data_IF_063793400992
#
_entry.id   IF_063793400992
#
_cell.length_a   1.000
_cell.length_b   1.000
_cell.length_c   1.000
_cell.angle_alpha   90.00
_cell.angle_beta   90.00
_cell.angle_gamma   90.00
#
_symmetry.space_group_name_H-M   'P 1'
#
loop_
_entity.id
_entity.type
_entity.pdbx_description
1 polymer ?
#
# COMPACT_ATOMS: atom_id res chain seq x y z
N UNK A 1 -12.46 -18.81 10.89
CA UNK A 1 -13.40 -18.42 9.27
C UNK A 1 -12.03 -18.46 8.42
N UNK A 2 -11.84 -18.48 7.08
CA UNK A 2 -11.04 -18.90 6.29
C UNK A 2 -10.92 -17.68 5.17
N UNK A 3 -10.02 -16.71 4.78
CA UNK A 3 -9.96 -16.13 3.94
C UNK A 3 -10.67 -16.18 2.36
N UNK A 4 -10.96 -17.23 1.87
CA UNK A 4 -11.18 -18.23 0.83
C UNK A 4 -12.17 -17.91 0.63
N UNK A 5 -13.35 -18.48 1.77
CA UNK A 5 -14.48 -18.15 2.11
C UNK A 5 -15.19 -16.62 2.28
N UNK A 6 -14.09 -15.74 2.72
CA UNK A 6 -14.53 -14.36 3.00
C UNK A 6 -14.78 -13.62 1.24
N UNK A 7 -13.44 -14.32 0.72
CA UNK A 7 -13.64 -13.92 -0.97
C UNK A 7 -14.54 -14.26 -1.34
N UNK A 8 -15.06 -15.47 -1.19
CA UNK A 8 -16.24 -16.42 -2.02
C UNK A 8 -17.55 -15.70 -1.82
N UNK A 9 -17.83 -14.97 -0.68
CA UNK A 9 -18.88 -14.14 0.07
C UNK A 9 -18.58 -12.99 -0.73
N UNK A 10 -17.85 -12.12 -0.66
CA UNK A 10 -17.64 -11.15 -1.61
C UNK A 10 -18.30 -11.06 -3.05
N UNK A 11 -17.53 -12.11 -3.64
CA UNK A 11 -17.70 -12.24 -5.10
C UNK A 11 -18.92 -12.29 -5.38
N UNK A 12 -20.08 -13.59 -4.75
CA UNK A 12 -21.62 -13.82 -4.80
C UNK A 12 -22.26 -12.40 -4.07
N UNK A 13 -21.75 -11.61 -3.10
CA UNK A 13 -22.57 -10.43 -3.02
C UNK A 13 -22.05 -9.32 -4.37
N UNK A 14 -21.46 -9.13 -4.98
CA UNK A 14 -20.96 -8.36 -6.09
C UNK A 14 -21.68 -9.14 -7.00
N UNK A 15 -21.61 -10.04 -7.55
CA UNK A 15 -22.39 -10.87 -8.54
C UNK A 15 -23.80 -10.67 -8.32
N UNK A 16 -24.32 -10.91 -7.21
CA UNK A 16 -25.60 -11.31 -7.23
C UNK A 16 -26.01 -12.77 -7.53
N UNK A 17 -25.38 -13.57 -8.15
CA UNK A 17 -25.51 -14.90 -8.66
C UNK A 17 -24.12 -15.77 -7.91
N UNK A 18 -24.83 -16.80 -7.74
CA UNK A 18 -23.57 -17.88 -7.43
C UNK A 18 -22.64 -18.56 -8.52
N UNK A 19 -23.20 -18.57 -9.37
CA UNK A 19 -22.69 -19.33 -11.07
C UNK A 19 -21.74 -18.35 -11.53
N UNK A 20 -21.94 -16.92 -11.48
CA UNK A 20 -21.38 -16.05 -12.18
C UNK A 20 -19.69 -16.02 -10.82
N UNK A 21 -19.97 -16.34 -9.67
CA UNK A 21 -19.22 -16.06 -8.53
C UNK A 21 -18.15 -17.01 -8.55
N UNK A 22 -18.72 -18.16 -9.05
CA UNK A 22 -17.81 -19.42 -9.09
C UNK A 22 -17.09 -19.45 -10.94
N UNK A 23 -17.60 -18.57 -11.64
CA UNK A 23 -16.97 -18.33 -13.05
C UNK A 23 -15.56 -17.04 -12.76
N UNK A 24 -15.89 -16.34 -11.66
CA UNK A 24 -15.50 -15.14 -11.43
C UNK A 24 -13.93 -15.86 -10.57
N UNK A 25 -14.35 -16.83 -9.57
CA UNK A 25 -13.49 -17.50 -8.44
C UNK A 25 -12.52 -18.87 -9.67
N UNK A 26 -12.52 -19.15 -10.84
CA UNK A 26 -12.23 -20.29 -11.49
C UNK A 26 -12.92 -21.27 -10.32
N UNK A 27 -14.02 -21.81 -10.14
CA UNK A 27 -14.53 -22.64 -9.02
C UNK A 27 -15.63 -23.56 -9.92
N UNK A 28 -16.30 -24.31 -8.77
CA UNK A 28 -17.72 -25.05 -8.89
C UNK A 28 -18.51 -24.33 -8.19
N UNK A 29 -19.66 -23.77 -8.53
CA UNK A 29 -20.73 -23.79 -7.89
C UNK A 29 -20.93 -24.17 -7.13
N UNK A 30 -21.26 -25.74 -6.59
CA UNK A 30 -21.04 -26.48 -5.73
C UNK A 30 -19.86 -25.90 -4.64
N UNK A 31 -18.81 -25.60 -4.91
CA UNK A 31 -17.31 -25.65 -4.40
C UNK A 31 -17.61 -24.15 -3.48
N UNK A 32 -18.61 -22.82 -4.25
CA UNK A 32 -18.71 -21.70 -3.86
C UNK A 32 -19.87 -22.01 -2.95
N UNK A 33 -21.37 -22.46 -2.75
CA UNK A 33 -22.09 -23.07 -1.95
C UNK A 33 -21.67 -23.64 -0.99
N UNK A 34 -20.53 -24.74 -0.76
CA UNK A 34 -19.59 -25.51 0.59
C UNK A 34 -19.55 -24.17 1.00
N UNK A 35 -18.27 -23.23 0.77
CA UNK A 35 -17.88 -22.48 1.01
C UNK A 35 -18.32 -21.33 1.84
N UNK A 36 -19.77 -20.98 1.75
CA UNK A 36 -20.74 -19.89 2.15
C UNK A 36 -21.55 -20.31 2.96
N UNK A 37 -22.01 -21.72 3.09
CA UNK A 37 -22.76 -22.51 3.53
C UNK A 37 -21.68 -22.98 5.24
N UNK A 38 -20.32 -22.67 5.09
CA UNK A 38 -19.44 -23.12 6.22
C UNK A 38 -19.20 -21.55 6.67
N UNK A 39 -18.90 -20.81 6.27
CA UNK A 39 -18.91 -19.55 6.44
C UNK A 39 -19.75 -18.93 7.81
N UNK A 40 -21.43 -18.99 6.98
CA UNK A 40 -22.53 -18.61 7.85
C UNK A 40 -22.55 -19.57 8.89
N UNK A 41 -22.61 -20.98 8.85
CA UNK A 41 -22.11 -21.94 9.88
C UNK A 41 -21.46 -21.38 11.11
N UNK A 42 -20.11 -21.10 10.38
CA UNK A 42 -19.11 -20.29 11.70
C UNK A 42 -19.27 -19.15 12.70
N UNK A 43 -20.42 -18.38 11.17
CA UNK A 43 -20.39 -17.24 12.38
C UNK A 43 -22.51 -17.12 12.75
N UNK A 44 -23.02 -18.37 12.44
CA UNK A 44 -24.30 -19.07 13.23
C UNK A 44 -25.30 -17.61 12.66
N UNK A 45 -25.14 -16.86 11.63
CA UNK A 45 -26.17 -16.09 10.56
C UNK A 45 -25.82 -16.60 9.20
N UNK A 46 -27.26 -15.93 8.49
CA UNK A 46 -26.82 -16.29 7.27
C UNK A 46 -26.85 -14.86 6.82
N UNK A 47 -26.12 -15.00 5.67
CA UNK A 47 -25.36 -13.91 5.01
C UNK A 47 -26.06 -13.45 3.59
N UNK A 48 -26.52 -14.52 2.77
CA UNK A 48 -27.19 -14.71 1.69
C UNK A 48 -28.51 -15.20 1.76
N UNK A 49 -29.68 -14.56 0.93
CA UNK A 49 -30.96 -14.97 0.70
C UNK A 49 -30.88 -15.48 -0.47
N UNK A 50 -31.62 -16.21 -1.24
CA UNK A 50 -31.96 -17.06 -1.73
C UNK A 50 -33.30 -16.49 -2.50
N UNK A 51 -32.90 -15.71 -4.08
CA UNK A 51 -34.32 -15.31 -4.93
C UNK A 51 -34.76 -16.15 -5.96
N UNK A 52 -35.51 -15.71 -6.75
CA UNK A 52 -36.09 -16.30 -7.88
C UNK A 52 -35.11 -15.96 -8.98
N UNK A 53 -34.00 -14.83 -8.85
CA UNK A 53 -33.18 -14.49 -9.97
C UNK A 53 -31.59 -14.45 -9.64
N UNK A 54 -31.75 -15.50 -8.20
CA UNK A 54 -30.37 -14.96 -7.62
C UNK A 54 -30.23 -15.39 -6.13
N UNK A 55 -29.23 -14.60 -5.93
CA UNK A 55 -28.74 -14.29 -4.30
C UNK A 55 -28.73 -12.55 -3.83
N UNK A 56 -29.37 -12.40 -2.89
CA UNK A 56 -29.27 -10.67 -2.51
C UNK A 56 -28.63 -11.34 -0.73
N UNK A 57 -27.85 -9.89 -0.61
CA UNK A 57 -27.59 -9.99 1.25
C UNK A 57 -28.76 -10.30 1.91
N UNK A 58 -28.14 -10.47 2.90
CA UNK A 58 -29.02 -10.44 4.17
C UNK A 58 -28.77 -9.04 4.81
N UNK A 59 -29.77 -9.05 6.45
CA UNK A 59 -29.35 -7.34 7.07
C UNK A 59 -28.22 -8.44 7.78
N UNK A 60 -27.54 -8.73 7.64
CA UNK A 60 -25.87 -9.47 8.76
C UNK A 60 -25.17 -9.71 7.57
N UNK A 61 -25.18 -10.05 5.97
CA UNK A 61 -24.74 -9.67 4.98
C UNK A 61 -24.38 -8.37 4.59
N UNK A 62 -25.47 -7.12 4.80
CA UNK A 62 -25.30 -5.95 4.45
C UNK A 62 -23.89 -5.39 5.90
N UNK A 63 -24.00 -6.05 6.86
CA UNK A 63 -23.49 -5.53 8.07
C UNK A 63 -21.94 -6.30 7.68
N UNK A 64 -21.76 -7.63 7.52
CA UNK A 64 -20.89 -8.11 7.37
C UNK A 64 -19.82 -7.74 6.01
N UNK A 65 -20.36 -7.32 5.20
CA UNK A 65 -20.11 -7.05 3.59
C UNK A 65 -18.49 -5.94 3.33
N UNK A 66 -18.90 -4.45 4.48
CA UNK A 66 -17.74 -3.81 4.30
C UNK A 66 -16.86 -4.31 5.49
N UNK A 67 -16.73 -5.29 6.29
CA UNK A 67 -15.51 -5.29 6.90
C UNK A 67 -15.20 -6.69 6.24
N UNK A 68 -15.91 -7.87 5.84
CA UNK A 68 -15.53 -9.17 4.91
C UNK A 68 -14.29 -7.97 3.72
N UNK A 69 -14.59 -7.11 3.44
CA UNK A 69 -13.33 -6.06 2.10
C UNK A 69 -12.59 -5.82 2.58
N UNK A 70 -12.52 -5.19 3.77
CA UNK A 70 -11.69 -4.59 4.82
C UNK A 70 -10.43 -5.68 5.06
N UNK A 71 -11.33 -7.10 5.26
CA UNK A 71 -10.36 -8.28 5.55
C UNK A 71 -9.47 -8.45 4.34
N UNK A 72 -9.89 -8.43 3.34
CA UNK A 72 -9.31 -8.92 2.22
C UNK A 72 -8.39 -8.08 1.71
N UNK A 73 -8.66 -6.46 1.81
CA UNK A 73 -7.49 -5.55 1.43
C UNK A 73 -6.28 -5.51 2.52
N UNK A 74 -6.42 -6.22 4.09
CA UNK A 74 -5.62 -6.17 4.81
C UNK A 74 -4.61 -7.42 4.37
N UNK A 75 -5.18 -8.92 3.80
CA UNK A 75 -4.50 -9.95 3.62
C UNK A 75 -3.82 -9.32 2.34
N UNK A 76 -4.23 -7.99 1.16
CA UNK A 76 -3.89 -7.81 0.27
C UNK A 76 -2.95 -7.01 0.43
N UNK A 77 -2.28 -6.06 1.27
CA UNK A 77 -1.77 -5.31 1.67
C UNK A 77 -0.51 -6.20 2.33
N UNK A 78 -0.50 -7.11 3.42
CA UNK A 78 0.41 -7.63 4.28
C UNK A 78 0.91 -8.73 3.12
N UNK A 79 0.54 -9.32 1.89
CA UNK A 79 1.51 -10.25 1.01
C UNK A 79 1.99 -8.90 0.25
N UNK A 80 1.68 -7.52 -0.14
CA UNK A 80 2.55 -6.79 -0.62
C UNK A 80 3.72 -6.18 0.39
N UNK A 81 3.28 -6.12 1.64
CA UNK A 81 4.74 -5.78 2.23
C UNK A 81 6.04 -6.74 2.38
N UNK A 82 5.41 -7.92 2.17
CA UNK A 82 6.47 -8.75 1.92
C UNK A 82 7.03 -9.44 1.00
N UNK A 83 6.64 -8.84 -0.19
CA UNK A 83 7.02 -8.95 -1.62
C UNK A 83 8.58 -8.15 -1.82
N UNK A 84 9.52 -9.22 -2.66
CA UNK A 84 10.58 -8.55 -2.53
C UNK A 84 10.31 -7.05 -3.63
N UNK A 85 11.02 -5.62 -3.23
CA UNK A 85 10.72 -4.60 -4.55
C UNK A 85 9.26 -3.91 -3.49
N UNK A 86 8.47 -4.37 -3.09
CA UNK A 86 7.27 -3.53 -2.14
C UNK A 86 7.74 -2.86 -0.77
N UNK A 87 9.22 -2.99 -0.16
CA UNK A 87 9.43 -2.11 1.05
C UNK A 87 9.57 -1.03 0.84
N UNK A 88 8.74 0.44 1.04
CA UNK A 88 8.37 1.61 0.78
C UNK A 88 9.61 2.38 0.38
N UNK A 89 9.75 2.69 -0.46
CA UNK A 89 10.90 3.85 -0.73
C UNK A 89 11.06 4.82 0.14
N UNK A 90 12.20 4.54 0.73
CA UNK A 90 12.67 5.74 2.07
C UNK A 90 13.24 6.54 1.46
N UNK A 91 12.99 7.48 1.58
CA UNK A 91 13.73 9.08 0.72
C UNK A 91 13.74 10.15 2.20
N UNK A 92 14.99 10.12 2.42
CA UNK A 92 14.95 11.20 3.19
C UNK A 92 15.20 12.56 2.85
N UNK A 93 14.31 13.12 3.33
CA UNK A 93 13.64 14.77 3.15
C UNK A 93 14.34 15.65 4.06
N UNK A 94 15.93 15.94 4.62
CA UNK A 94 16.27 16.59 5.46
C UNK A 94 15.78 17.73 5.70
N UNK A 95 15.52 18.07 7.16
CA UNK A 95 14.05 18.72 7.31
C UNK A 95 14.52 20.17 7.19
N UNK A 96 14.84 20.88 6.20
CA UNK A 96 14.74 22.37 6.29
C UNK A 96 14.90 22.97 5.04
N UNK A 97 14.78 21.99 3.84
CA UNK A 97 14.44 22.37 2.23
C UNK A 97 13.30 22.28 1.78
N UNK A 98 12.29 23.42 2.03
CA UNK A 98 11.12 23.42 1.05
C UNK A 98 10.90 22.27 -0.46
N UNK A 99 12.13 22.43 -1.02
CA UNK A 99 12.16 21.81 -2.36
C UNK A 99 12.27 20.74 -2.42
N UNK A 100 13.28 19.70 -1.73
CA UNK A 100 13.02 18.52 -1.80
C UNK A 100 11.68 17.59 -1.47
N UNK A 101 11.34 18.28 -0.28
CA UNK A 101 10.01 18.04 -0.09
C UNK A 101 8.85 17.67 -0.91
N UNK A 102 8.73 18.75 -1.36
CA UNK A 102 7.74 19.38 -3.05
C UNK A 102 8.42 18.18 -3.98
N UNK A 103 9.60 17.91 -4.61
CA UNK A 103 9.83 17.06 -5.07
C UNK A 103 9.18 15.63 -4.92
N UNK A 104 9.39 15.35 -4.22
CA UNK A 104 8.94 14.00 -3.22
C UNK A 104 7.62 13.97 -3.57
N UNK A 105 6.40 14.97 -2.87
CA UNK A 105 4.93 15.18 -3.19
C UNK A 105 4.82 15.46 -4.41
N UNK A 106 5.41 15.90 -5.66
CA UNK A 106 4.64 15.87 -7.08
C UNK A 106 5.17 14.34 -7.51
N UNK A 107 6.02 13.55 -7.16
CA UNK A 107 6.33 12.86 -7.25
C UNK A 107 5.36 11.53 -7.08
N UNK A 108 5.16 11.80 -5.73
CA UNK A 108 4.13 11.02 -5.36
C UNK A 108 3.02 11.30 -5.93
N UNK A 109 2.06 12.14 -6.04
CA UNK A 109 1.06 12.52 -6.85
C UNK A 109 1.08 11.95 -8.76
N UNK A 110 2.05 12.10 -9.32
CA UNK A 110 1.82 11.22 -10.67
C UNK A 110 2.00 9.75 -10.32
N UNK A 111 2.27 9.06 -8.98
CA UNK A 111 2.55 7.70 -9.32
C UNK A 111 1.98 7.17 -7.65
N UNK A 112 0.54 7.49 -7.12
CA UNK A 112 0.05 7.10 -6.09
C UNK A 112 -0.03 5.66 -5.46
N UNK A 113 0.60 4.86 -6.62
CA UNK A 113 1.15 3.14 -6.52
C UNK A 113 1.82 3.10 -5.91
N UNK A 114 3.09 3.97 -5.32
CA UNK A 114 4.37 3.83 -5.43
C UNK A 114 4.61 3.88 -3.75
N UNK A 115 4.24 2.78 -2.74
CA UNK A 115 4.75 3.33 -1.90
C UNK A 115 5.96 3.94 -1.30
N UNK A 116 5.85 5.11 -0.40
CA UNK A 116 6.80 5.90 -0.25
C UNK A 116 6.69 6.54 1.37
N UNK A 117 8.02 5.98 1.75
CA UNK A 117 8.19 6.70 3.49
C UNK A 117 9.31 7.90 3.55
N UNK A 118 8.65 9.02 3.92
CA UNK A 118 9.86 10.39 3.57
C UNK A 118 10.41 10.37 5.19
N UNK A 119 11.67 9.92 5.35
CA UNK A 119 12.08 9.86 6.67
C UNK A 119 12.62 11.39 6.92
N UNK A 120 13.01 11.62 7.89
CA UNK A 120 14.07 12.66 8.17
C UNK A 120 14.64 12.02 8.86
N UNK A 121 15.69 12.34 8.27
CA UNK A 121 17.29 11.78 9.68
C UNK A 121 18.07 12.99 9.83
N UNK A 122 18.27 13.13 11.54
CA UNK A 122 18.52 14.56 12.10
C UNK A 122 20.37 14.66 11.81
N UNK A 123 20.48 13.96 10.90
CA UNK A 123 22.26 13.58 10.43
C UNK A 123 22.37 14.72 9.45
N UNK A 124 22.70 16.33 9.14
CA UNK A 124 23.23 17.04 8.23
C UNK A 124 24.42 15.97 7.34
N UNK A 125 25.50 15.42 8.19
CA UNK A 125 26.20 14.68 7.51
C UNK A 125 26.02 14.07 6.11
N UNK A 126 26.75 14.12 4.88
CA UNK A 126 26.51 13.61 3.66
C UNK A 126 27.37 12.10 3.81
N UNK A 127 28.44 12.06 4.79
CA UNK A 127 29.20 10.85 4.62
C UNK A 127 27.96 10.13 5.43
N UNK A 128 27.17 10.55 6.52
CA UNK A 128 26.43 9.64 7.45
C UNK A 128 25.75 9.16 6.26
N UNK A 129 24.44 10.30 5.73
CA UNK A 129 23.68 9.84 4.21
C UNK A 129 24.19 8.77 3.63
N UNK A 130 25.00 8.52 3.05
CA UNK A 130 25.91 7.96 2.22
C UNK A 130 25.95 6.98 2.52
N UNK A 131 25.95 6.53 3.72
CA UNK A 131 25.92 5.52 4.78
C UNK A 131 24.81 4.30 5.23
N UNK A 132 23.98 5.46 5.09
CA UNK A 132 22.23 5.10 5.02
C UNK A 132 21.85 4.70 3.93
N UNK A 133 22.25 5.05 2.77
CA UNK A 133 22.11 4.62 1.75
C UNK A 133 22.42 3.40 1.01
N UNK A 134 23.94 3.14 1.41
CA UNK A 134 24.92 2.28 1.50
C UNK A 134 24.47 1.09 1.91
N UNK A 135 23.72 1.29 3.46
CA UNK A 135 23.35 0.46 4.29
C UNK A 135 21.59 -0.67 3.81
N UNK A 136 21.23 0.43 2.84
CA UNK A 136 20.07 0.20 3.09
C UNK A 136 18.58 0.66 3.93
N UNK A 137 19.36 1.53 4.93
CA UNK A 137 18.06 2.40 5.46
C UNK A 137 17.84 3.44 5.54
N UNK A 138 18.00 3.84 3.76
CA UNK A 138 17.58 4.66 3.44
C UNK A 138 17.67 4.38 1.61
N UNK A 139 16.86 4.69 0.97
CA UNK A 139 16.86 4.56 -0.37
C UNK A 139 17.17 5.34 -1.09
N UNK A 140 17.30 6.49 -0.86
CA UNK A 140 17.70 8.19 -1.66
C UNK A 140 17.96 9.18 -0.24
N UNK A 141 18.85 9.84 -0.07
CA UNK A 141 18.56 11.25 0.40
C UNK A 141 19.05 12.70 -0.25
N UNK A 142 18.79 13.48 -0.22
CA UNK A 142 18.62 14.74 -0.42
C UNK A 142 19.88 15.59 -0.03
N UNK A 143 21.12 15.96 -0.39
CA UNK A 143 22.32 16.33 0.33
C UNK A 143 22.56 17.88 -0.43
N UNK A 144 23.41 18.93 -0.03
CA UNK A 144 23.64 19.88 -0.64
C UNK A 144 25.59 19.31 -0.31
N UNK A 145 25.67 19.06 -1.63
CA UNK A 145 27.84 17.92 -1.23
C UNK A 145 28.11 18.45 -2.63
N UNK A 146 29.51 19.10 -2.43
CA UNK A 146 30.26 19.83 -3.95
C UNK A 146 30.35 17.55 -4.53
N UNK A 147 30.51 17.80 -6.03
CA UNK A 147 30.31 17.68 -6.41
C UNK A 147 31.69 15.87 -6.07
N UNK A 148 32.91 16.68 -5.88
CA UNK A 148 34.48 16.29 -5.72
C UNK A 148 34.12 15.24 -4.11
N UNK A 149 32.98 15.62 -3.21
CA UNK A 149 33.73 15.20 -1.94
C UNK A 149 32.15 13.66 -2.17
N UNK A 150 31.16 13.21 -3.46
CA UNK A 150 30.21 12.72 -3.46
C UNK A 150 30.75 11.19 -3.10
N UNK A 151 30.32 10.56 -1.92
CA UNK A 151 30.86 9.14 -1.37
C UNK A 151 31.06 7.89 -2.52
N UNK A 152 32.34 7.31 -2.51
CA UNK A 152 32.31 6.34 -3.01
C UNK A 152 30.92 5.60 -3.37
N UNK A 153 30.71 4.57 -4.16
CA UNK A 153 29.31 3.92 -4.26
C UNK A 153 28.08 4.63 -4.30
N UNK A 154 28.33 5.69 -4.01
CA UNK A 154 26.47 6.67 -4.30
C UNK A 154 26.93 7.30 -5.64
N UNK A 155 25.57 7.36 -6.54
CA UNK A 155 25.39 8.52 -7.55
C UNK A 155 24.87 9.49 -7.09
N UNK A 156 25.45 10.50 -7.29
CA UNK A 156 24.89 11.82 -6.95
C UNK A 156 24.04 12.56 -8.65
N UNK A 157 22.71 12.89 -8.27
CA UNK A 157 22.14 13.48 -9.57
C UNK A 157 21.81 15.39 -9.25
N UNK A 158 22.47 16.67 -9.96
CA UNK A 158 21.82 17.56 -9.79
C UNK A 158 20.47 17.89 -10.23
N UNK A 159 19.28 17.90 -8.60
CA UNK A 159 18.35 18.30 -8.75
C UNK A 159 17.89 19.63 -9.06
N UNK A 160 18.08 20.64 -8.15
CA UNK A 160 18.18 21.75 -8.48
C UNK A 160 19.07 22.79 -7.27
N UNK A 161 19.18 24.05 -8.24
CA UNK A 161 19.86 25.31 -7.27
C UNK A 161 18.77 26.13 -7.07
N UNK A 162 19.02 26.56 -5.21
CA UNK A 162 18.79 27.48 -4.57
C UNK A 162 19.39 28.36 -4.26
N UNK A 163 18.94 29.87 -4.31
CA UNK A 163 20.00 30.66 -3.99
C UNK A 163 19.78 30.84 -2.44
N UNK A 164 21.38 30.83 -2.19
CA UNK A 164 21.44 31.34 -0.60
C UNK A 164 21.37 32.66 -0.08
N UNK A 165 20.46 33.17 1.13
CA UNK A 165 20.10 34.56 0.82
C UNK A 165 20.82 34.84 2.55
N UNK A 166 21.63 35.14 3.01
CA UNK A 166 21.85 35.62 3.97
C UNK A 166 20.73 37.01 4.44
N UNK A 167 20.08 36.61 5.64
CA UNK A 167 19.21 38.03 6.36
C UNK A 167 20.05 38.43 7.85
N UNK A 168 20.24 39.29 7.63
CA UNK A 168 20.45 40.54 9.05
C UNK A 168 19.79 41.59 9.35
N UNK A 169 19.57 41.78 10.65
CA UNK A 169 18.76 43.15 10.70
C UNK A 169 19.58 44.29 10.98
N UNK A 170 18.43 45.19 10.97
CA UNK A 170 19.22 46.51 10.78
C UNK A 170 19.81 46.92 12.16
#
# INVERSE_FOLDING_TARGET
MDVEAVRTFVAVANAGQFQAAADELGISQQAVSKRIAGLERHLEVALLVRTSHGSRLSLDGQVFLPHAKKVLTAVEQAEHAVRPGSRPLRVDVLNRRIAPAQAVYRFYRSRPETNLDAVTMDQENAIQAAQAVLKGSADASFRAVPAAEVPAGISAERLLDAPLQLLVGP
#
